data_IF_354120642505
#
_entry.id   IF_354120642505
#
_cell.length_a   1.000
_cell.length_b   1.000
_cell.length_c   1.000
_cell.angle_alpha   90.00
_cell.angle_beta   90.00
_cell.angle_gamma   90.00
#
_symmetry.space_group_name_H-M   'P 1'
#
loop_
_entity.id
_entity.type
_entity.pdbx_description
1 polymer ?
#
# COMPACT_ATOMS: atom_id res chain seq x y z
N UNK A 1 16.86 -11.72 40.02
CA UNK A 1 17.43 -10.98 41.25
C UNK A 1 18.39 -11.98 41.46
N UNK A 2 18.51 -12.99 41.26
CA UNK A 2 19.57 -13.86 41.94
C UNK A 2 20.90 -13.65 40.81
N UNK A 3 20.77 -13.43 39.54
CA UNK A 3 22.05 -12.98 39.01
C UNK A 3 22.42 -11.93 39.18
N UNK A 4 21.69 -10.49 40.05
CA UNK A 4 22.09 -9.42 40.61
C UNK A 4 22.30 -9.31 41.76
N UNK A 5 21.98 -10.74 42.55
CA UNK A 5 21.97 -10.24 43.81
C UNK A 5 21.06 -9.75 45.16
N UNK A 6 20.40 -9.05 44.11
CA UNK A 6 19.42 -8.41 44.78
C UNK A 6 17.92 -8.57 45.90
N UNK A 7 17.89 -8.18 46.54
CA UNK A 7 16.93 -8.99 47.84
C UNK A 7 15.21 -8.22 47.18
N UNK A 8 15.11 -7.13 46.67
CA UNK A 8 13.53 -6.69 46.76
C UNK A 8 13.82 -6.07 45.13
N UNK A 9 12.57 -5.57 44.31
CA UNK A 9 12.16 -4.76 43.46
C UNK A 9 12.32 -3.47 43.46
N UNK A 10 12.70 -2.95 44.31
CA UNK A 10 12.77 -1.73 44.81
C UNK A 10 14.68 -1.45 44.91
N UNK A 11 15.53 -2.14 45.23
CA UNK A 11 16.67 -2.19 44.93
C UNK A 11 16.98 -2.26 43.21
N UNK A 12 16.87 -3.35 43.09
CA UNK A 12 16.63 -3.37 41.45
C UNK A 12 16.65 -2.50 40.98
N UNK A 13 15.46 -1.36 41.17
CA UNK A 13 14.89 -0.29 40.22
C UNK A 13 16.20 1.21 40.72
N UNK A 14 16.20 0.51 41.79
CA UNK A 14 17.33 1.83 42.08
C UNK A 14 19.00 1.73 41.34
N UNK A 15 19.21 0.30 41.60
CA UNK A 15 20.27 0.00 40.84
C UNK A 15 20.44 0.34 39.48
N UNK A 16 19.11 -0.19 38.88
CA UNK A 16 19.14 0.44 37.03
C UNK A 16 18.94 1.37 36.64
N UNK A 17 18.07 2.34 37.99
CA UNK A 17 18.32 3.74 37.70
C UNK A 17 19.28 4.50 37.72
N UNK A 18 20.31 4.31 38.71
CA UNK A 18 21.42 5.08 39.34
C UNK A 18 23.03 4.69 38.82
N UNK A 19 22.95 3.45 38.35
CA UNK A 19 24.14 2.71 38.10
C UNK A 19 24.21 2.26 37.00
N UNK A 20 23.00 1.95 36.27
CA UNK A 20 22.75 1.99 34.35
C UNK A 20 22.19 2.89 33.56
N UNK A 21 21.44 3.54 34.00
CA UNK A 21 20.64 4.12 33.22
C UNK A 21 21.28 6.11 33.37
N UNK A 22 21.75 5.80 34.74
CA UNK A 22 22.30 8.04 34.86
C UNK A 22 23.72 7.71 34.64
N UNK A 23 24.53 6.61 34.48
CA UNK A 23 25.70 6.50 33.60
C UNK A 23 25.83 6.51 32.44
N UNK A 24 24.49 6.15 32.05
CA UNK A 24 24.40 5.92 30.51
C UNK A 24 24.99 4.95 29.58
N UNK A 25 25.31 3.50 29.93
CA UNK A 25 25.14 2.66 29.96
C UNK A 25 23.79 1.75 29.51
N UNK A 26 22.54 2.28 29.69
CA UNK A 26 21.45 2.18 29.08
C UNK A 26 20.12 3.10 28.94
N UNK A 27 19.88 2.99 27.65
CA UNK A 27 18.72 3.78 27.68
C UNK A 27 17.19 2.99 27.42
N UNK A 28 16.03 2.85 29.01
CA UNK A 28 15.28 1.96 28.82
C UNK A 28 14.17 2.86 29.95
N UNK A 29 12.81 2.15 30.19
CA UNK A 29 11.68 2.41 30.11
C UNK A 29 11.35 1.12 31.67
N UNK A 30 11.02 1.46 32.69
CA UNK A 30 10.97 1.08 33.67
C UNK A 30 9.25 0.93 33.89
N UNK A 31 8.30 -0.72 33.58
CA UNK A 31 6.83 -0.45 33.51
C UNK A 31 6.95 -1.95 34.88
N UNK A 32 6.06 -0.94 35.28
CA UNK A 32 5.69 -1.97 37.04
C UNK A 32 4.71 -2.72 37.07
N UNK A 33 3.45 -2.05 35.93
CA UNK A 33 2.36 -3.03 35.28
C UNK A 33 2.63 -4.21 34.66
N UNK A 34 3.47 -4.48 33.99
CA UNK A 34 4.14 -5.51 33.21
C UNK A 34 5.53 -6.34 33.68
N UNK A 35 6.51 -5.56 34.95
CA UNK A 35 6.90 -5.71 35.56
C UNK A 35 7.89 -6.26 34.80
N UNK A 36 8.27 -5.06 33.98
CA UNK A 36 9.51 -5.25 33.00
C UNK A 36 10.37 -3.90 32.51
N UNK A 37 11.96 -4.26 32.41
CA UNK A 37 12.19 -3.08 31.85
C UNK A 37 12.56 -3.15 30.16
N UNK A 38 11.78 -2.12 29.72
CA UNK A 38 12.16 -1.85 28.60
C UNK A 38 13.21 -1.15 27.64
N UNK A 39 14.27 -1.76 27.02
CA UNK A 39 15.70 -1.38 26.94
C UNK A 39 15.65 -0.92 25.49
N UNK A 40 15.48 0.30 25.03
CA UNK A 40 15.97 0.98 23.61
C UNK A 40 17.08 1.01 23.36
N UNK A 41 18.06 1.10 24.07
CA UNK A 41 19.88 1.22 23.84
C UNK A 41 20.53 0.56 24.79
N UNK A 42 21.30 -0.16 24.71
CA UNK A 42 22.83 -0.67 25.34
C UNK A 42 23.62 -0.34 24.42
N UNK A 43 24.93 0.13 25.50
CA UNK A 43 26.05 0.18 25.34
C UNK A 43 26.65 -0.80 24.93
N UNK A 44 27.88 -1.04 24.36
CA UNK A 44 28.60 -2.91 24.37
C UNK A 44 29.76 -2.33 25.07
N UNK A 45 29.78 -3.03 26.60
CA UNK A 45 30.73 -3.24 26.82
C UNK A 45 32.15 -4.35 26.14
N UNK A 46 31.99 -5.25 26.40
CA UNK A 46 33.31 -6.45 26.26
C UNK A 46 32.75 -7.72 25.25
N UNK A 47 33.64 -7.70 24.26
CA UNK A 47 33.44 -8.65 23.26
C UNK A 47 34.30 -9.92 23.89
N UNK A 48 33.47 -10.98 24.10
CA UNK A 48 33.98 -11.94 24.16
C UNK A 48 34.97 -12.83 22.93
N UNK A 49 36.32 -14.05 23.09
CA UNK A 49 36.50 -13.93 22.44
C UNK A 49 36.19 -15.32 21.30
N UNK A 50 35.53 -15.20 19.98
CA UNK A 50 34.69 -15.55 18.94
C UNK A 50 33.71 -14.95 18.79
N UNK A 51 33.52 -14.06 19.56
CA UNK A 51 31.71 -13.09 19.27
C UNK A 51 31.73 -12.34 18.14
N UNK A 52 32.95 -11.68 17.44
CA UNK A 52 32.79 -11.20 16.76
C UNK A 52 32.56 -11.60 15.06
N UNK A 53 32.63 -12.75 14.90
CA UNK A 53 32.55 -13.71 13.43
C UNK A 53 30.78 -13.99 13.02
N UNK A 54 30.46 -14.21 14.66
CA UNK A 54 28.36 -13.82 14.85
C UNK A 54 27.91 -12.46 14.91
N UNK A 55 28.60 -11.57 15.51
CA UNK A 55 28.30 -9.67 14.99
C UNK A 55 27.82 -9.58 13.69
N UNK A 56 29.48 -9.98 12.75
CA UNK A 56 29.86 -9.61 11.61
C UNK A 56 28.06 -10.73 11.08
N UNK A 57 28.12 -11.68 11.38
CA UNK A 57 26.96 -12.43 10.45
C UNK A 57 25.98 -12.25 10.55
N UNK A 58 25.23 -11.59 12.04
CA UNK A 58 23.88 -10.93 12.56
C UNK A 58 23.43 -9.50 11.83
N UNK A 59 24.72 -8.91 11.66
CA UNK A 59 24.67 -7.62 10.91
C UNK A 59 24.80 -7.89 9.44
N UNK A 60 25.34 -9.08 8.49
CA UNK A 60 24.88 -9.15 6.76
C UNK A 60 23.94 -9.76 7.20
N UNK A 61 22.83 -10.47 7.67
CA UNK A 61 21.82 -11.25 7.09
C UNK A 61 20.89 -10.05 7.93
N UNK A 62 21.34 -9.21 9.04
CA UNK A 62 20.25 -7.97 8.87
C UNK A 62 20.20 -6.74 7.59
N UNK A 63 21.21 -6.94 7.14
CA UNK A 63 21.71 -6.00 5.88
C UNK A 63 21.11 -6.55 5.23
N UNK A 64 20.92 -7.57 4.40
CA UNK A 64 20.54 -8.77 3.22
C UNK A 64 18.94 -8.55 3.28
N UNK A 65 18.40 -8.68 4.71
CA UNK A 65 16.75 -8.89 4.75
C UNK A 65 16.45 -7.32 4.67
N UNK A 66 17.18 -6.38 4.78
CA UNK A 66 16.30 -5.08 4.73
C UNK A 66 16.50 -4.95 3.19
N UNK A 67 17.87 -5.23 2.44
CA UNK A 67 17.89 -4.70 1.06
C UNK A 67 16.98 -5.32 0.32
N UNK A 68 16.49 -7.15 0.66
CA UNK A 68 15.49 -7.63 -0.16
C UNK A 68 14.29 -6.99 0.23
N UNK A 69 13.80 -6.54 1.30
CA UNK A 69 12.23 -6.06 1.77
C UNK A 69 12.20 -4.57 0.87
N UNK A 70 13.18 -3.81 0.84
CA UNK A 70 13.46 -3.00 -0.16
C UNK A 70 13.48 -2.76 -1.69
N UNK A 71 13.58 -4.08 -2.11
CA UNK A 71 13.89 -4.47 -3.54
C UNK A 71 12.22 -4.67 -3.82
N UNK A 72 11.59 -5.84 -2.77
CA UNK A 72 10.56 -6.50 -3.17
C UNK A 72 9.07 -5.29 -2.86
N UNK A 73 9.14 -3.75 -1.95
CA UNK A 73 8.37 -2.36 -2.21
C UNK A 73 8.94 -2.09 -3.47
N UNK A 74 9.89 -2.07 -3.90
CA UNK A 74 10.77 -1.52 -5.57
C UNK A 74 9.70 -2.22 -6.43
N UNK A 75 9.83 -3.41 -6.41
CA UNK A 75 8.57 -4.30 -7.78
C UNK A 75 7.33 -3.69 -7.45
N UNK A 76 6.95 -3.70 -6.35
CA UNK A 76 5.60 -3.21 -6.22
C UNK A 76 5.04 -2.51 -6.62
N UNK A 77 6.15 -1.33 -6.63
CA UNK A 77 5.27 0.13 -6.99
C UNK A 77 5.96 -0.23 -8.63
N UNK A 78 6.43 -0.45 -9.19
CA UNK A 78 6.62 -0.91 -11.01
C UNK A 78 5.59 -1.51 -11.35
N UNK A 79 5.10 -2.64 -10.37
CA UNK A 79 4.16 -3.56 -10.54
C UNK A 79 2.82 -2.54 -10.72
N UNK A 80 2.23 -1.99 -9.74
CA UNK A 80 1.35 -1.04 -9.51
C UNK A 80 1.22 0.20 -10.67
N UNK A 81 2.39 0.78 -10.73
CA UNK A 81 2.54 1.97 -11.91
C UNK A 81 2.19 0.96 -13.48
N UNK A 82 2.96 0.28 -13.29
CA UNK A 82 2.28 -1.01 -14.94
C UNK A 82 0.74 -0.80 -14.73
N UNK A 83 0.67 -1.41 -14.21
CA UNK A 83 -1.02 -2.10 -13.84
C UNK A 83 -2.47 -0.76 -14.08
N UNK A 84 -1.74 0.47 -13.22
CA UNK A 84 -2.46 1.72 -13.55
C UNK A 84 -2.70 2.06 -14.92
N UNK A 85 -1.40 1.83 -15.78
CA UNK A 85 -1.11 2.92 -17.08
C UNK A 85 -2.18 1.71 -17.46
N UNK A 86 -1.73 0.40 -18.07
CA UNK A 86 -3.05 -0.69 -18.44
C UNK A 86 -4.45 0.09 -18.43
N UNK A 87 -4.40 0.19 -16.74
CA UNK A 87 -6.17 0.20 -16.78
C UNK A 87 -6.67 1.54 -17.14
N UNK A 88 -5.66 2.78 -17.04
CA UNK A 88 -6.46 4.05 -17.67
C UNK A 88 -6.06 3.84 -19.43
N UNK A 89 -5.48 2.96 -20.08
CA UNK A 89 -5.78 2.46 -21.26
C UNK A 89 -6.45 1.88 -21.35
N UNK A 90 -7.07 1.09 -21.30
CA UNK A 90 -8.39 0.20 -20.80
C UNK A 90 -9.21 0.81 -20.83
N UNK A 91 -9.44 1.65 -20.05
CA UNK A 91 -11.05 2.58 -19.20
C UNK A 91 -11.17 3.57 -20.48
N UNK A 92 -10.25 4.22 -21.46
CA UNK A 92 -9.91 4.71 -22.31
C UNK A 92 -10.77 4.24 -23.58
N UNK A 93 -10.11 3.03 -23.94
CA UNK A 93 -10.55 2.60 -25.10
C UNK A 93 -12.13 2.15 -24.69
N UNK A 94 -12.19 2.06 -23.76
CA UNK A 94 -14.10 1.29 -23.55
C UNK A 94 -14.55 2.83 -23.80
N UNK A 95 -14.54 4.05 -22.97
CA UNK A 95 -14.70 5.44 -23.38
C UNK A 95 -14.85 5.38 -24.61
N UNK A 96 -13.89 5.40 -25.41
CA UNK A 96 -13.91 5.67 -26.73
C UNK A 96 -15.19 5.02 -28.27
N UNK A 97 -14.92 3.11 -27.32
CA UNK A 97 -16.09 2.37 -28.14
C UNK A 97 -17.66 3.19 -27.63
N UNK A 98 -17.58 3.40 -27.05
CA UNK A 98 -18.95 3.79 -26.49
C UNK A 98 -19.69 5.08 -27.02
N UNK A 99 -18.52 5.81 -27.08
CA UNK A 99 -18.84 6.78 -27.62
C UNK A 99 -19.22 6.94 -29.55
N UNK A 100 -18.48 5.73 -29.74
CA UNK A 100 -18.59 5.53 -31.01
C UNK A 100 -20.28 4.98 -31.48
N UNK A 101 -20.43 3.52 -30.31
CA UNK A 101 -21.70 3.00 -30.01
C UNK A 101 -23.08 4.07 -30.13
N UNK A 102 -22.54 5.38 -29.51
CA UNK A 102 -23.36 6.29 -29.45
C UNK A 102 -23.74 6.92 -30.71
N UNK A 103 -22.68 7.59 -31.29
CA UNK A 103 -23.02 8.20 -32.38
C UNK A 103 -23.33 7.46 -33.46
N UNK A 104 -23.17 5.93 -33.82
CA UNK A 104 -23.74 5.19 -34.90
C UNK A 104 -24.99 4.91 -34.30
N UNK A 105 -25.78 4.59 -32.97
CA UNK A 105 -27.29 4.71 -32.70
C UNK A 105 -27.91 5.77 -32.89
N UNK A 106 -27.48 6.78 -32.61
CA UNK A 106 -27.84 8.19 -33.10
C UNK A 106 -28.02 8.56 -34.30
N UNK A 107 -26.64 7.99 -35.27
CA UNK A 107 -27.33 8.61 -36.78
C UNK A 107 -28.16 7.08 -37.49
N UNK A 108 -28.41 5.65 -36.78
CA UNK A 108 -29.62 4.82 -37.02
C UNK A 108 -30.54 5.58 -36.89
N UNK A 109 -30.80 6.14 -35.34
CA UNK A 109 -32.21 7.11 -35.01
C UNK A 109 -32.62 8.00 -36.00
N UNK A 110 -31.94 8.68 -36.82
CA UNK A 110 -32.01 9.94 -37.48
C UNK A 110 -32.26 9.29 -39.26
N UNK A 111 -31.93 7.76 -39.66
CA UNK A 111 -31.85 7.52 -40.93
C UNK A 111 -33.69 7.13 -40.08
N UNK A 112 -33.79 6.20 -39.22
CA UNK A 112 -35.02 5.42 -39.16
C UNK A 112 -36.33 6.37 -39.39
N UNK A 113 -35.77 7.69 -38.57
CA UNK A 113 -36.82 8.88 -38.57
C UNK A 113 -37.46 9.29 -39.88
N UNK A 114 -36.02 9.85 -40.44
CA UNK A 114 -35.91 9.86 -42.03
C UNK A 114 -36.87 9.71 -42.73
N UNK A 115 -36.82 8.24 -42.55
CA UNK A 115 -37.11 7.11 -43.67
C UNK A 115 -38.98 7.31 -43.33
N UNK A 116 -39.54 7.21 -41.82
CA UNK A 116 -40.29 6.91 -41.57
C UNK A 116 -41.61 8.37 -41.93
N UNK A 117 -40.52 9.30 -41.95
CA UNK A 117 -41.16 10.60 -42.58
C UNK A 117 -41.22 10.77 -43.92
N UNK A 118 -40.68 9.90 -44.56
CA UNK A 118 -40.77 9.96 -46.53
C UNK A 118 -41.82 9.02 -47.00
N UNK A 119 -42.08 8.32 -46.14
CA UNK A 119 -43.15 7.44 -46.31
C UNK A 119 -44.67 7.90 -45.76
N UNK A 120 -44.34 8.55 -45.02
CA UNK A 120 -45.34 9.76 -44.52
C UNK A 120 -45.93 10.53 -45.71
N UNK A 121 -45.26 11.45 -46.16
CA UNK A 121 -45.44 12.38 -46.86
C UNK A 121 -46.09 11.59 -48.43
N UNK A 122 -45.37 10.31 -49.04
CA UNK A 122 -45.48 9.44 -49.94
C UNK A 122 -47.18 9.07 -49.47
N UNK A 123 -47.48 8.77 -48.48
CA UNK A 123 -48.66 8.03 -48.07
C UNK A 123 -49.92 9.15 -48.24
N UNK A 124 -49.20 10.44 -47.39
CA UNK A 124 -50.31 11.70 -48.22
C UNK A 124 -50.32 12.59 -49.44
N UNK A 125 -49.49 11.81 -50.59
CA UNK A 125 -49.91 12.18 -51.84
C UNK A 125 -50.27 11.80 -52.46
N UNK A 126 -51.41 10.38 -52.21
CA UNK A 126 -51.80 9.28 -52.69
C UNK A 126 -53.13 8.96 -52.20
N UNK A 127 -54.06 9.94 -51.58
CA UNK A 127 -55.49 10.50 -51.54
C UNK A 127 -56.06 10.88 -52.55
N UNK A 128 -56.56 10.53 -53.30
CA UNK A 128 -57.59 10.98 -54.24
C UNK A 128 -58.44 11.59 -53.36
N UNK A 129 -58.94 12.73 -54.25
CA UNK A 129 -60.10 13.59 -53.44
C UNK A 129 -61.25 12.37 -54.69
N UNK A 130 -62.17 11.83 -53.58
CA UNK A 130 -63.14 11.40 -53.36
C UNK A 130 -64.49 12.73 -53.73
N UNK A 131 -64.72 13.31 -54.20
CA UNK A 131 -65.88 14.13 -54.65
C UNK A 131 -67.34 13.37 -54.60
N UNK A 132 -68.28 13.97 -53.74
CA UNK A 132 -69.58 13.46 -53.61
C UNK A 132 -70.16 12.15 -52.93
#
# INVERSE_FOLDING_TARGET
MQELDVINVRELEDFLINECMYVGIVRAKLDQLRRCFQVQFAAGRDLRPGQLGSMIHTLSNWLSTSDNLLNTIQDKIKWADTVSELDKKHKKEAEERMEEVKKTLSLKKSQTMSRQTLTFEALRRCSPNQVE
#
